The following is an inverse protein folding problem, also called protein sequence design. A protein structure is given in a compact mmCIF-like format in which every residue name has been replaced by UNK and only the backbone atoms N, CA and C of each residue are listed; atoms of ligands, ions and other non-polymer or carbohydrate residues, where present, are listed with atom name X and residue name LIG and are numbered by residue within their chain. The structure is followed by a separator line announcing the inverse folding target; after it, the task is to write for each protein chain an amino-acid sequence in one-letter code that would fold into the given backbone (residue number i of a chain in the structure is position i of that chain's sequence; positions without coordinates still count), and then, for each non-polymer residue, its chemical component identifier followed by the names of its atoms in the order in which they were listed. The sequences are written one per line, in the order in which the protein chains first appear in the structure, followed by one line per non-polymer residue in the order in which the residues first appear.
data_IF_264726363666
#
_entry.id   IF_264726363666
#
_cell.length_a   1.000
_cell.length_b   1.000
_cell.length_c   1.000
_cell.angle_alpha   90.00
_cell.angle_beta   90.00
_cell.angle_gamma   90.00
#
_symmetry.space_group_name_H-M   'P 1'
#
loop_
_entity.id
_entity.type
_entity.pdbx_description
1 polymer ?
#
# COMPACT_ATOMS: atom_id res chain seq x y z
N UNK A 1 19.20 -18.00 -39.32
CA UNK A 1 17.90 -17.68 -39.48
C UNK A 1 17.29 -16.56 -38.35
N UNK A 2 17.28 -15.83 -38.74
CA UNK A 2 16.86 -14.19 -37.42
C UNK A 2 15.52 -14.42 -38.29
N UNK A 3 14.16 -15.02 -37.58
CA UNK A 3 12.74 -14.59 -38.26
C UNK A 3 12.79 -13.36 -36.99
N UNK A 4 12.29 -11.89 -38.28
CA UNK A 4 11.76 -11.31 -38.10
C UNK A 4 10.73 -11.01 -37.16
N UNK A 5 10.34 -10.42 -36.24
CA UNK A 5 9.30 -10.39 -35.65
C UNK A 5 8.36 -9.21 -35.89
N UNK A 6 7.84 -9.24 -36.88
CA UNK A 6 6.84 -8.66 -37.96
C UNK A 6 5.45 -8.28 -37.03
N UNK A 7 5.29 -7.08 -36.54
CA UNK A 7 3.96 -6.15 -36.61
C UNK A 7 2.57 -7.14 -36.27
N UNK A 8 2.53 -7.03 -34.97
CA UNK A 8 1.02 -7.82 -34.56
C UNK A 8 0.37 -6.71 -34.06
N UNK A 9 0.15 -5.59 -34.30
CA UNK A 9 0.13 -3.80 -34.55
C UNK A 9 -1.25 -4.41 -35.68
N UNK A 10 -1.17 -4.30 -36.59
CA UNK A 10 -1.96 -4.49 -38.10
C UNK A 10 -3.56 -4.84 -37.57
N UNK A 11 -3.76 -5.65 -36.83
CA UNK A 11 -4.91 -6.62 -36.41
C UNK A 11 -6.27 -5.57 -35.31
N UNK A 12 -5.26 -4.82 -34.61
CA UNK A 12 -5.99 -3.99 -33.23
C UNK A 12 -6.39 -2.85 -33.70
N UNK A 13 -7.59 -2.55 -33.58
CA UNK A 13 -7.94 -1.23 -34.14
C UNK A 13 -7.65 -0.19 -33.30
N UNK A 14 -7.44 0.85 -33.89
CA UNK A 14 -6.73 1.86 -32.80
C UNK A 14 -7.77 2.99 -32.35
N UNK A 15 -8.85 2.69 -31.94
CA UNK A 15 -10.32 3.32 -31.78
C UNK A 15 -11.05 2.52 -30.70
N UNK A 16 -10.84 1.60 -31.09
CA UNK A 16 -11.61 0.42 -29.84
C UNK A 16 -10.07 -0.36 -29.04
N UNK A 17 -9.36 -0.96 -29.64
CA UNK A 17 -8.54 -1.37 -29.19
C UNK A 17 -8.94 -3.47 -29.32
N UNK A 18 -9.80 -3.56 -30.03
CA UNK A 18 -10.47 -4.92 -30.56
C UNK A 18 -9.78 -5.81 -31.30
N UNK A 19 -8.45 -6.36 -31.10
CA UNK A 19 -8.11 -7.33 -31.94
C UNK A 19 -9.17 -8.03 -32.76
N UNK A 20 -8.92 -8.22 -34.13
CA UNK A 20 -10.20 -9.17 -34.27
C UNK A 20 -10.14 -10.69 -34.54
N UNK A 21 -8.80 -10.59 -34.49
CA UNK A 21 -8.00 -11.96 -34.87
C UNK A 21 -8.56 -13.06 -33.38
N UNK A 22 -7.85 -12.30 -32.33
CA UNK A 22 -7.73 -12.76 -30.73
C UNK A 22 -9.08 -12.41 -30.61
N UNK A 23 -9.70 -12.41 -30.61
CA UNK A 23 -11.43 -11.61 -30.20
C UNK A 23 -10.64 -10.79 -28.63
N UNK A 24 -9.61 -10.23 -28.20
CA UNK A 24 -9.44 -9.55 -27.10
C UNK A 24 -9.37 -8.49 -27.20
N UNK A 25 -9.54 -7.22 -26.16
CA UNK A 25 -9.81 -5.99 -26.19
C UNK A 25 -8.00 -5.47 -25.61
N UNK A 26 -7.56 -4.61 -25.97
CA UNK A 26 -6.11 -4.00 -25.51
C UNK A 26 -6.90 -2.32 -24.61
N UNK A 27 -5.82 -1.73 -23.93
CA UNK A 27 -5.76 -0.92 -23.57
C UNK A 27 -5.47 -0.08 -25.14
N UNK A 28 -5.62 0.87 -24.77
CA UNK A 28 -5.27 2.04 -26.26
C UNK A 28 -4.13 3.17 -25.47
N UNK A 29 -4.05 2.78 -24.52
CA UNK A 29 -2.39 3.27 -23.91
C UNK A 29 -1.49 2.41 -24.18
N UNK A 30 -0.45 3.35 -24.36
CA UNK A 30 1.26 2.45 -24.20
C UNK A 30 0.96 1.36 -23.00
N UNK A 31 1.87 0.75 -23.61
CA UNK A 31 2.08 -0.52 -22.18
C UNK A 31 3.33 0.03 -21.51
N UNK A 32 3.13 0.00 -20.66
CA UNK A 32 3.89 0.43 -19.59
C UNK A 32 5.26 -0.94 -18.87
N UNK A 33 5.90 -0.67 -18.90
CA UNK A 33 7.28 -1.25 -18.49
C UNK A 33 7.04 -1.37 -17.05
N UNK A 34 7.20 -2.61 -16.63
CA UNK A 34 7.42 -2.99 -14.89
C UNK A 34 8.65 -3.30 -14.86
N UNK A 35 9.23 -3.21 -13.56
CA UNK A 35 10.64 -3.37 -13.18
C UNK A 35 10.72 -5.17 -13.38
N UNK A 36 11.85 -5.23 -13.11
CA UNK A 36 11.93 -6.56 -13.57
C UNK A 36 11.64 -7.73 -12.53
N UNK A 37 11.22 -9.13 -12.70
CA UNK A 37 10.70 -9.67 -11.76
C UNK A 37 11.95 -10.25 -10.84
N UNK A 38 12.69 -10.55 -10.64
CA UNK A 38 13.41 -10.61 -10.11
C UNK A 38 14.15 -9.79 -9.18
N UNK A 39 14.16 -8.56 -9.58
CA UNK A 39 14.20 -7.70 -8.56
C UNK A 39 14.09 -7.29 -7.44
N UNK A 40 14.28 -7.78 -6.06
CA UNK A 40 13.47 -7.38 -4.81
C UNK A 40 13.16 -6.45 -4.68
N UNK A 41 11.96 -5.91 -4.50
CA UNK A 41 11.15 -4.68 -4.52
C UNK A 41 10.25 -4.26 -3.87
N UNK A 42 9.87 -3.63 -2.42
CA UNK A 42 8.61 -3.95 -2.06
C UNK A 42 7.88 -2.77 -2.63
N UNK A 43 6.32 -3.20 -2.64
CA UNK A 43 5.20 -1.64 -2.85
C UNK A 43 5.68 -0.51 -2.82
N UNK A 44 6.32 -0.36 -1.02
CA UNK A 44 6.69 0.85 -0.95
C UNK A 44 8.17 1.51 -1.28
N UNK A 45 9.30 0.24 -1.51
CA UNK A 45 10.40 0.79 -2.28
C UNK A 45 10.02 1.35 -3.60
N UNK A 46 9.11 0.87 -4.11
CA UNK A 46 8.84 1.15 -5.57
C UNK A 46 8.33 2.39 -5.43
N UNK A 47 7.59 2.52 -4.74
CA UNK A 47 6.31 4.33 -4.68
C UNK A 47 7.35 5.30 -4.30
N UNK A 48 8.48 5.17 -3.16
CA UNK A 48 9.89 6.02 -3.13
C UNK A 48 10.58 6.71 -3.52
N UNK A 49 10.84 5.03 -4.49
CA UNK A 49 11.69 4.96 -5.69
C UNK A 49 11.40 6.49 -6.98
N UNK A 50 10.05 6.46 -7.06
CA UNK A 50 9.06 7.48 -8.21
C UNK A 50 8.96 8.51 -7.89
N UNK A 51 9.21 8.99 -6.38
CA UNK A 51 9.14 10.21 -5.97
C UNK A 51 9.92 11.01 -6.07
N UNK A 52 9.77 12.15 -6.99
CA UNK A 52 10.64 13.21 -6.93
C UNK A 52 9.97 14.12 -6.26
N UNK A 53 10.36 14.19 -4.60
CA UNK A 53 10.37 15.38 -4.13
C UNK A 53 10.82 16.29 -3.39
N UNK A 54 11.05 17.28 -3.34
CA UNK A 54 11.97 18.14 -2.19
C UNK A 54 11.58 17.81 -0.89
N UNK A 55 12.39 17.29 0.46
CA UNK A 55 12.43 17.20 1.20
C UNK A 55 11.61 18.27 2.48
N UNK A 56 11.02 19.54 1.89
CA UNK A 56 10.23 20.25 2.51
C UNK A 56 8.73 19.95 1.98
N UNK A 57 8.52 19.43 0.25
CA UNK A 57 7.52 18.94 0.11
C UNK A 57 6.34 18.33 0.93
N UNK A 58 4.81 19.44 1.22
CA UNK A 58 3.85 18.28 1.66
C UNK A 58 3.31 17.34 1.24
N UNK A 59 3.53 16.33 1.96
CA UNK A 59 3.04 14.29 1.69
C UNK A 59 1.99 14.25 2.59
N UNK A 60 2.10 14.36 3.69
CA UNK A 60 0.55 14.11 3.89
C UNK A 60 -0.11 15.19 4.47
N UNK A 61 -1.65 15.42 4.31
CA UNK A 61 -2.34 16.43 5.34
C UNK A 61 -3.47 15.62 6.15
N UNK A 62 -3.51 15.78 7.42
CA UNK A 62 -4.50 16.10 7.92
C UNK A 62 -5.61 16.65 8.10
N UNK A 63 -6.79 16.29 7.40
CA UNK A 63 -7.97 17.51 7.26
C UNK A 63 -8.78 17.91 8.25
N UNK A 64 -8.55 16.73 9.21
CA UNK A 64 -9.56 17.32 10.59
C UNK A 64 -8.75 18.20 11.46
N UNK A 65 -7.60 18.55 11.58
CA UNK A 65 -7.16 19.93 12.26
C UNK A 65 -5.57 20.56 11.75
N UNK A 66 -5.35 20.53 9.95
CA UNK A 66 -5.07 20.84 9.34
C UNK A 66 -2.71 20.80 9.22
N UNK A 67 -2.96 19.39 10.40
CA UNK A 67 -1.48 19.39 10.27
C UNK A 67 -0.77 18.01 9.14
N UNK A 68 0.52 18.81 8.88
CA UNK A 68 1.28 18.36 7.67
C UNK A 68 2.09 17.61 8.14
N UNK A 69 2.81 16.62 7.04
CA UNK A 69 4.09 15.92 7.03
C UNK A 69 5.02 16.34 6.08
N UNK A 70 5.96 16.26 6.03
CA UNK A 70 6.85 16.80 4.95
C UNK A 70 7.50 15.22 4.36
N UNK A 71 8.26 15.70 3.36
CA UNK A 71 8.34 14.16 2.92
C UNK A 71 9.46 13.14 3.47
N UNK A 72 10.04 14.51 3.59
CA UNK A 72 11.64 13.74 4.69
C UNK A 72 10.93 13.54 5.63
N UNK A 73 9.81 14.22 7.09
CA UNK A 73 9.60 13.81 7.84
C UNK A 73 8.58 12.15 7.69
N UNK A 74 8.15 11.88 6.39
CA UNK A 74 7.27 10.60 6.23
C UNK A 74 8.50 10.11 6.03
N UNK A 75 9.07 9.99 5.15
CA UNK A 75 10.58 8.68 5.13
C UNK A 75 10.82 8.66 6.49
N UNK A 76 11.25 9.60 7.06
CA UNK A 76 11.92 9.28 8.32
C UNK A 76 11.11 8.47 9.30
N UNK A 77 9.70 9.13 9.33
CA UNK A 77 8.60 8.34 9.88
C UNK A 77 8.66 6.92 9.74
N UNK A 78 8.53 6.73 8.45
CA UNK A 78 8.27 5.37 7.65
C UNK A 78 9.48 4.33 8.54
N UNK A 79 11.10 4.77 8.09
CA UNK A 79 11.80 3.89 8.41
C UNK A 79 12.37 3.84 10.04
N UNK A 80 11.84 4.92 10.67
CA UNK A 80 11.68 5.22 11.82
C UNK A 80 10.44 3.86 12.76
N UNK A 81 9.62 3.95 11.87
CA UNK A 81 8.30 2.66 12.88
C UNK A 81 8.74 1.38 12.32
N UNK A 82 9.17 1.51 11.01
CA UNK A 82 9.51 -0.18 10.58
C UNK A 82 10.56 -0.54 11.28
N UNK A 83 12.13 -0.01 11.79
CA UNK A 83 12.81 0.09 12.66
C UNK A 83 12.20 -0.88 13.89
N UNK A 84 11.31 -0.14 14.51
CA UNK A 84 11.00 -0.39 16.15
C UNK A 84 10.13 -1.19 15.88
N UNK A 85 8.91 -1.49 14.76
CA UNK A 85 8.78 -2.92 14.94
C UNK A 85 9.03 -4.01 14.70
N UNK A 86 10.00 -4.22 13.85
CA UNK A 86 11.19 -5.27 13.48
C UNK A 86 12.03 -5.72 14.86
N UNK A 87 12.18 -4.30 15.53
CA UNK A 87 13.27 -5.11 16.53
C UNK A 87 12.51 -5.37 18.10
N UNK A 88 11.21 -4.63 18.40
CA UNK A 88 10.73 -4.68 19.56
C UNK A 88 9.73 -5.90 19.36
N UNK A 89 9.12 -6.04 18.11
CA UNK A 89 7.66 -7.23 18.25
C UNK A 89 8.48 -7.78 17.13
N UNK A 90 9.59 -8.00 16.93
CA UNK A 90 10.02 -9.45 15.63
C UNK A 90 9.26 -9.42 14.54
N UNK A 91 7.87 -8.51 13.68
CA UNK A 91 7.58 -8.25 12.22
C UNK A 91 8.98 -8.04 11.46
N UNK A 92 7.98 -9.04 10.72
CA UNK A 92 9.30 -9.56 9.45
C UNK A 92 8.24 -9.91 8.38
N UNK A 93 9.27 -10.68 7.18
CA UNK A 93 8.37 -11.24 6.05
C UNK A 93 7.94 -12.77 6.87
N UNK A 94 6.93 -12.62 6.05
CA UNK A 94 5.45 -14.15 6.37
C UNK A 94 4.57 -13.86 7.47
N UNK A 95 4.97 -12.75 8.34
CA UNK A 95 3.56 -12.57 9.56
C UNK A 95 2.33 -11.81 8.72
N UNK A 96 1.57 -11.67 9.03
CA UNK A 96 0.54 -10.91 8.43
C UNK A 96 -0.37 -9.50 9.64
N UNK A 97 -0.17 -8.81 9.81
CA UNK A 97 -1.16 -7.53 10.36
C UNK A 97 -2.03 -7.14 10.12
N UNK A 98 -3.41 -6.87 10.87
CA UNK A 98 -4.49 -6.59 10.53
C UNK A 98 -4.63 -5.20 11.30
N UNK A 99 -5.19 -4.83 10.11
CA UNK A 99 -5.58 -2.74 10.42
C UNK A 99 -6.92 -2.53 10.31
N UNK A 100 -7.55 -2.09 11.27
CA UNK A 100 -9.18 -1.65 11.87
C UNK A 100 -8.91 -0.29 12.58
N UNK A 101 -8.67 0.82 11.85
CA UNK A 101 -9.23 2.17 11.98
C UNK A 101 -9.63 2.83 10.65
N UNK A 102 -10.40 4.17 11.44
CA UNK A 102 -10.92 5.16 10.74
C UNK A 102 -9.74 6.03 9.68
N UNK A 103 -9.87 6.31 8.86
CA UNK A 103 -8.73 7.17 8.51
C UNK A 103 -8.40 8.11 9.38
N UNK A 104 -6.85 8.41 9.46
CA UNK A 104 -5.96 8.86 9.82
C UNK A 104 -4.49 9.26 9.13
N UNK A 105 -3.57 10.50 9.60
CA UNK A 105 -2.16 10.14 8.68
C UNK A 105 -1.37 9.42 9.22
N UNK A 106 -1.79 8.63 10.31
CA UNK A 106 -1.01 7.06 10.45
C UNK A 106 -0.53 6.12 9.58
N UNK A 107 -2.21 6.18 9.14
CA UNK A 107 -2.12 4.90 7.92
C UNK A 107 -1.47 4.74 6.85
N UNK A 108 -0.88 5.87 6.10
CA UNK A 108 -0.02 5.53 5.19
C UNK A 108 1.42 5.63 6.00
N UNK A 109 1.53 5.51 7.11
CA UNK A 109 3.27 5.37 7.54
C UNK A 109 3.18 4.35 7.74
N UNK A 110 2.45 3.76 9.08
CA UNK A 110 2.21 2.37 8.79
C UNK A 110 2.10 1.08 7.83
N UNK A 111 1.46 1.78 6.81
CA UNK A 111 1.69 0.80 5.71
C UNK A 111 2.67 1.08 4.83
N UNK A 112 3.22 1.88 4.51
CA UNK A 112 4.50 1.79 4.23
C UNK A 112 6.28 1.22 4.75
N UNK A 113 5.71 1.44 6.40
CA UNK A 113 6.80 0.42 7.33
C UNK A 113 6.37 -1.28 7.20
N UNK A 114 5.25 -1.21 7.35
CA UNK A 114 4.81 -2.52 7.20
C UNK A 114 5.56 -3.67 5.42
N UNK A 115 5.08 -2.78 4.53
CA UNK A 115 5.66 -3.27 3.51
C UNK A 115 6.65 -3.38 3.36
N UNK A 116 7.93 -2.48 3.79
CA UNK A 116 9.06 -2.43 3.68
C UNK A 116 9.51 -3.32 4.39
N UNK A 117 8.96 -4.09 5.38
CA UNK A 117 8.97 -5.45 5.89
C UNK A 117 8.68 -6.57 5.23
N UNK A 118 7.84 -6.45 4.32
CA UNK A 118 7.38 -7.85 3.76
C UNK A 118 6.07 -8.52 4.71
N UNK A 119 5.97 -7.14 5.76
CA UNK A 119 4.52 -8.01 6.35
C UNK A 119 2.96 -8.01 5.76
N UNK A 120 2.37 -8.97 5.56
CA UNK A 120 1.29 -8.67 4.94
C UNK A 120 -0.19 -8.25 5.49
N UNK A 121 -0.54 -7.09 4.81
CA UNK A 121 -1.39 -5.71 5.36
C UNK A 121 -2.87 -6.75 5.35
N UNK A 122 -3.74 -6.93 6.18
CA UNK A 122 -4.87 -6.91 5.85
C UNK A 122 -5.83 -5.59 6.38
N UNK A 123 -6.24 -5.17 5.89
CA UNK A 123 -6.62 -3.58 6.82
C UNK A 123 -8.49 -3.81 6.35
N UNK A 124 -9.25 -3.46 7.22
CA UNK A 124 -10.47 -3.44 7.40
C UNK A 124 -11.63 -2.32 7.87
N UNK A 125 -12.74 -2.48 7.43
CA UNK A 125 -13.47 -0.95 8.08
C UNK A 125 -13.53 -1.05 9.12
N UNK A 126 -13.52 0.05 9.66
CA UNK A 126 -13.85 0.38 11.53
C UNK A 126 -15.80 0.22 11.43
N UNK A 127 -16.18 -0.30 10.28
CA UNK A 127 -17.73 -0.07 10.79
C UNK A 127 -18.25 -1.32 10.63
N UNK A 128 -17.28 -2.08 10.15
CA UNK A 128 -17.39 -3.87 10.34
C UNK A 128 -17.93 -3.95 12.24
N UNK A 129 -18.77 -5.60 12.21
CA UNK A 129 -19.19 -5.84 13.06
C UNK A 129 -18.20 -6.85 13.45
N UNK A 130 -18.10 -7.00 15.11
CA UNK A 130 -17.43 -8.08 15.90
C UNK A 130 -16.99 -9.41 15.05
N UNK A 131 -18.22 -10.28 14.62
CA UNK A 131 -18.60 -11.33 14.20
C UNK A 131 -17.78 -11.54 12.38
N UNK A 132 -17.98 -9.99 11.84
CA UNK A 132 -17.55 -9.93 10.15
C UNK A 132 -15.65 -9.51 10.60
N UNK A 133 -15.31 -9.03 11.48
CA UNK A 133 -13.68 -8.88 12.00
C UNK A 133 -13.45 -10.11 12.32
N UNK A 134 -14.09 -11.07 13.41
CA UNK A 134 -13.91 -12.39 13.65
C UNK A 134 -13.61 -13.09 12.37
N UNK A 135 -14.34 -13.13 11.35
CA UNK A 135 -14.68 -13.69 10.04
C UNK A 135 -13.06 -13.07 9.50
N UNK A 136 -12.80 -12.45 9.27
CA UNK A 136 -11.58 -12.04 8.62
C UNK A 136 -10.19 -12.15 9.15
N UNK A 137 -10.44 -11.96 10.61
CA UNK A 137 -9.14 -12.77 11.14
C UNK A 137 -8.68 -13.93 10.78
N UNK A 138 -9.91 -15.00 11.04
CA UNK A 138 -9.72 -16.28 10.98
C UNK A 138 -9.07 -16.34 9.45
N UNK A 139 -9.60 -15.79 8.34
CA UNK A 139 -8.82 -15.71 7.07
C UNK A 139 -7.14 -15.30 6.97
N UNK A 140 -7.30 -14.64 7.40
CA UNK A 140 -5.85 -13.85 7.40
C UNK A 140 -5.00 -14.30 8.50
N UNK A 141 -5.23 -14.66 9.47
CA UNK A 141 -4.83 -14.90 10.83
C UNK A 141 -3.78 -14.15 10.87
N UNK A 142 -3.95 -12.82 11.29
CA UNK A 142 -2.84 -11.93 11.95
C UNK A 142 -2.02 -12.37 13.12
N UNK A 143 -0.51 -12.39 13.47
CA UNK A 143 -0.04 -12.09 14.46
C UNK A 143 -0.51 -10.92 15.35
N UNK A 144 -0.52 -9.41 14.65
CA UNK A 144 -1.01 -8.41 15.37
C UNK A 144 -1.53 -7.92 14.93
N UNK A 145 -2.87 -6.83 15.50
CA UNK A 145 -3.61 -6.02 15.05
C UNK A 145 -2.61 -4.36 15.50
N UNK A 146 -3.36 -3.33 14.18
CA UNK A 146 -3.34 -1.79 14.66
C UNK A 146 -4.44 -1.46 14.95
N UNK A 147 -5.16 -0.60 15.57
CA UNK A 147 -6.57 0.09 15.81
C UNK A 147 -6.62 1.00 16.45
N UNK A 148 -7.47 1.82 16.49
CA UNK A 148 -7.99 2.62 17.49
C UNK A 148 -8.42 2.67 18.93
N UNK A 149 -8.06 3.20 19.51
CA UNK A 149 -8.66 3.64 21.14
C UNK A 149 -10.44 2.90 21.02
N UNK A 150 -10.98 3.56 19.76
CA UNK A 150 -12.62 3.22 19.49
C UNK A 150 -12.94 1.75 18.91
N UNK A 151 -11.72 1.29 18.47
CA UNK A 151 -12.57 0.15 17.55
C UNK A 151 -11.41 -1.07 18.22
N UNK A 152 -10.71 -0.94 18.87
CA UNK A 152 -9.64 -2.22 19.36
C UNK A 152 -10.88 -3.70 20.11
N UNK A 153 -11.91 -2.68 20.72
CA UNK A 153 -12.55 -3.33 21.59
C UNK A 153 -13.19 -4.74 20.90
N UNK A 154 -13.31 -4.37 19.23
CA UNK A 154 -13.56 -5.29 18.21
C UNK A 154 -12.87 -6.48 17.49
N UNK A 155 -11.60 -6.23 18.26
CA UNK A 155 -10.85 -7.61 17.71
C UNK A 155 -10.39 -8.69 18.75
N UNK A 156 -10.32 -9.78 18.29
CA UNK A 156 -10.34 -10.75 19.56
C UNK A 156 -8.37 -10.51 19.65
N UNK A 157 -8.30 -11.45 20.61
CA UNK A 157 -6.92 -11.34 21.60
C UNK A 157 -6.36 -12.54 20.33
N UNK A 158 -4.93 -11.47 20.05
CA UNK A 158 -4.03 -12.50 18.68
C UNK A 158 -2.62 -12.13 19.46
N UNK A 159 -1.64 -13.41 18.55
CA UNK A 159 -0.32 -13.89 19.57
C UNK A 159 0.64 -12.55 20.38
N UNK A 160 0.66 -11.21 19.54
CA UNK A 160 1.14 -10.38 19.57
C UNK A 160 0.60 -8.74 19.76
N UNK A 161 -0.90 -8.95 20.47
CA UNK A 161 -1.99 -8.19 20.84
C UNK A 161 -2.21 -7.06 19.94
N UNK A 162 -3.02 -5.95 19.83
CA UNK A 162 -2.98 -4.72 19.38
C UNK A 162 -2.57 -3.87 20.03
N UNK A 163 -1.83 -3.00 18.91
CA UNK A 163 -0.96 -1.76 19.00
C UNK A 163 -2.33 -0.47 18.52
N UNK A 164 -2.65 0.11 20.15
CA UNK A 164 -3.00 1.87 19.29
C UNK A 164 -2.59 2.81 18.55
N UNK A 165 -2.92 3.04 17.88
CA UNK A 165 -2.39 4.18 16.99
C UNK A 165 -2.64 5.56 17.36
N UNK A 166 -3.90 5.63 18.22
CA UNK A 166 -4.09 6.91 18.81
C UNK A 166 -3.22 6.94 19.95
N UNK A 167 -2.32 6.16 20.87
CA UNK A 167 -0.94 6.35 21.85
C UNK A 167 -0.29 6.99 21.19
N UNK A 168 0.39 7.50 22.73
CA UNK A 168 2.09 8.04 22.60
C UNK A 168 2.98 7.04 22.35
N UNK A 169 2.58 5.67 22.86
CA UNK A 169 3.24 4.85 22.56
C UNK A 169 3.82 4.09 21.07
N UNK A 170 2.47 4.28 20.12
CA UNK A 170 2.74 4.40 18.53
C UNK A 170 3.38 5.37 17.85
N UNK A 171 2.77 6.63 18.86
CA UNK A 171 3.80 8.07 18.64
C UNK A 171 5.51 7.94 18.40
N UNK A 172 5.98 7.47 19.85
CA UNK A 172 7.08 7.39 19.75
C UNK A 172 8.05 6.72 19.17
N UNK A 173 7.07 5.35 18.58
CA UNK A 173 7.93 4.08 17.70
C UNK A 173 8.34 4.97 16.45
N UNK A 174 7.36 6.01 16.24
CA UNK A 174 7.67 6.72 15.12
C UNK A 174 8.40 7.94 14.95
N UNK A 175 9.07 8.44 16.02
CA UNK A 175 9.71 9.57 16.16
C UNK A 175 11.34 9.61 16.77
N UNK A 176 10.98 8.08 17.64
CA UNK A 176 12.59 7.96 18.05
C UNK A 176 13.55 7.60 17.96
N UNK A 177 14.47 8.50 17.34
CA UNK A 177 15.95 8.30 16.80
C UNK A 177 17.10 7.01 17.56
N UNK A 178 15.90 6.46 18.23
CA UNK A 178 17.02 5.30 18.68
C UNK A 178 17.83 3.91 18.00
N UNK A 179 17.36 4.07 17.22
CA UNK A 179 17.05 2.37 16.02
C UNK A 179 18.05 2.75 15.15
N UNK A 180 19.34 2.63 14.63
CA UNK A 180 20.04 2.72 13.50
C UNK A 180 19.86 1.43 12.81
N UNK A 181 18.73 1.18 11.87
CA UNK A 181 18.38 -0.03 11.00
C UNK A 181 19.12 -0.62 10.02
N UNK A 182 19.93 -0.91 10.60
CA UNK A 182 20.95 -1.46 9.46
C UNK A 182 20.80 -3.03 8.89
N UNK A 183 19.73 -3.24 9.45
CA UNK A 183 19.05 -4.95 8.50
C UNK A 183 18.00 -4.77 7.36
N UNK A 184 18.49 -4.80 6.67
CA UNK A 184 17.14 -4.54 5.20
C UNK A 184 16.91 -5.29 5.14
N UNK A 185 15.18 -6.05 5.39
CA UNK A 185 14.32 -7.12 5.15
C UNK A 185 14.34 -7.04 3.43
N UNK A 186 15.13 -8.31 2.57
CA UNK A 186 14.51 -8.34 1.40
C UNK A 186 13.39 -8.85 1.17
N UNK A 187 12.38 -7.84 0.23
CA UNK A 187 11.08 -8.33 -0.30
C UNK A 187 10.87 -8.68 -1.70
N UNK A 188 10.20 -9.85 -2.22
CA UNK A 188 9.88 -10.01 -3.82
C UNK A 188 8.84 -9.20 -3.88
N UNK A 189 8.98 -9.38 -5.30
CA UNK A 189 7.58 -8.91 -6.19
C UNK A 189 6.47 -9.56 -5.86
N UNK A 190 6.87 -11.20 -5.56
CA UNK A 190 6.06 -12.48 -5.50
C UNK A 190 5.37 -12.38 -4.27
N UNK A 191 5.98 -12.23 -3.50
CA UNK A 191 5.58 -11.67 -1.83
C UNK A 191 3.93 -11.30 -1.92
N UNK A 192 3.35 -11.77 -1.02
CA UNK A 192 1.83 -11.60 -0.81
C UNK A 192 2.31 -9.99 0.09
N UNK A 193 1.58 -8.57 -0.56
CA UNK A 193 1.92 -7.46 0.48
C UNK A 193 0.46 -7.13 0.66
N UNK A 194 -0.79 -7.67 1.04
CA UNK A 194 -2.41 -7.21 1.06
C UNK A 194 -3.29 -8.49 1.57
N UNK A 195 -4.00 -8.89 2.19
CA UNK A 195 -5.19 -9.22 1.95
C UNK A 195 -6.60 -8.37 1.99
N UNK A 196 -6.85 -8.46 0.84
CA UNK A 196 -8.85 -7.65 0.95
C UNK A 196 -9.61 -8.67 0.99
N UNK A 197 -10.70 -7.71 1.15
CA UNK A 197 -12.12 -8.78 1.41
C UNK A 197 -12.85 -8.43 0.53
N UNK A 198 -13.64 -9.24 0.05
CA UNK A 198 -14.72 -9.41 -1.14
C UNK A 198 -16.29 -10.05 -0.81
N UNK A 199 -17.52 -9.65 -1.18
CA UNK A 199 -18.05 -9.86 -0.21
C UNK A 199 -19.10 -11.38 -0.75
N UNK A 200 -18.28 -11.73 -2.05
CA UNK A 200 -18.33 -12.82 -3.32
C UNK A 200 -19.64 -13.09 -3.73
N UNK A 201 -19.97 -13.28 -4.60
CA UNK A 201 -21.34 -13.79 -5.11
C UNK A 201 -22.70 -14.67 -4.40
N UNK A 202 -21.56 -15.26 -3.25
CA UNK A 202 -22.04 -16.93 -2.62
C UNK A 202 -22.29 -16.12 -0.92
N UNK A 203 -22.24 -14.72 -0.76
CA UNK A 203 -22.82 -14.26 0.41
C UNK A 203 -21.45 -14.67 1.47
N UNK A 204 -20.87 -15.16 1.68
CA UNK A 204 -19.48 -15.77 2.43
C UNK A 204 -18.44 -14.54 1.61
N UNK A 205 -17.60 -13.68 2.82
CA UNK A 205 -16.59 -13.26 2.52
C UNK A 205 -15.28 -13.89 1.99
N UNK A 206 -14.68 -13.54 0.94
CA UNK A 206 -13.49 -14.11 0.84
C UNK A 206 -12.16 -13.26 0.74
N UNK A 207 -10.95 -13.51 1.56
CA UNK A 207 -9.97 -13.10 1.42
C UNK A 207 -9.40 -13.05 -0.18
N UNK A 208 -8.58 -11.96 -0.50
CA UNK A 208 -8.17 -11.67 -2.05
C UNK A 208 -6.75 -11.80 -1.75
N UNK A 209 -5.60 -12.34 -1.57
CA UNK A 209 -4.10 -11.88 -1.56
C UNK A 209 -3.85 -11.32 -2.92
N UNK A 210 -2.64 -10.19 -2.82
CA UNK A 210 -2.42 -9.51 -3.73
C UNK A 210 -0.91 -9.59 -3.28
N UNK A 211 -0.11 -9.54 -4.40
CA UNK A 211 1.53 -9.33 -4.13
C UNK A 211 1.82 -8.20 -4.30
N UNK A 212 3.24 -7.37 -3.66
CA UNK A 212 3.64 -6.91 -4.21
C UNK A 212 3.83 -6.08 -5.79
N UNK A 213 3.78 -6.95 -6.57
CA UNK A 213 3.57 -6.92 -8.12
C UNK A 213 2.90 -6.69 -8.23
N UNK A 214 1.38 -7.36 -7.61
CA UNK A 214 -0.09 -6.51 -8.17
C UNK A 214 -0.03 -5.06 -8.14
N UNK A 215 0.25 -4.61 -6.78
CA UNK A 215 -0.08 -3.68 -6.52
C UNK A 215 1.25 -2.42 -7.18
N UNK A 216 2.46 -3.07 -7.24
CA UNK A 216 3.31 -1.99 -8.67
C UNK A 216 3.01 -2.11 -9.51
N UNK A 217 2.05 -2.65 -10.49
CA UNK A 217 1.31 -3.10 -11.64
C UNK A 217 0.45 -2.06 -11.94
N UNK A 218 -0.67 -1.57 -10.77
CA UNK A 218 -1.59 -1.20 -10.79
C UNK A 218 -0.84 1.01 -10.36
N UNK A 219 0.11 0.97 -9.47
CA UNK A 219 0.69 2.06 -9.49
C UNK A 219 1.63 2.75 -10.59
N UNK A 220 2.18 1.60 -11.44
CA UNK A 220 3.06 2.13 -12.57
C UNK A 220 1.82 2.32 -13.76
N UNK A 221 0.65 1.92 -13.27
CA UNK A 221 -0.49 2.14 -14.68
C UNK A 221 -1.12 3.68 -13.68
N UNK A 222 -0.89 4.20 -12.99
CA UNK A 222 -1.52 5.68 -11.96
C UNK A 222 -0.22 6.31 -12.72
N UNK A 223 1.01 6.07 -12.25
CA UNK A 223 2.26 7.07 -12.91
C UNK A 223 2.05 7.90 -14.20
N UNK A 224 1.94 6.37 -14.97
CA UNK A 224 2.05 6.65 -16.35
C UNK A 224 0.66 7.47 -17.08
N UNK A 225 -0.53 7.44 -15.94
CA UNK A 225 -1.53 8.10 -16.58
C UNK A 225 -1.35 10.07 -16.38
N UNK A 226 -0.48 10.09 -14.96
CA UNK A 226 -0.09 11.26 -14.75
C UNK A 226 1.02 12.09 -15.57
N UNK A 227 2.01 11.39 -15.29
CA UNK A 227 2.56 12.03 -16.26
C UNK A 227 2.50 12.58 -17.92
N UNK A 228 1.44 11.91 -18.37
CA UNK A 228 0.69 12.64 -19.50
C UNK A 228 -0.49 13.85 -19.36
N UNK A 229 -0.56 14.38 -18.07
CA UNK A 229 -1.35 15.11 -17.71
C UNK A 229 -0.45 16.52 -17.73
N UNK A 230 0.13 17.19 -18.03
CA UNK A 230 0.80 18.29 -17.60
C UNK A 230 0.05 19.41 -16.52
N UNK A 231 0.47 19.59 -15.74
CA UNK A 231 0.50 20.47 -14.91
C UNK A 231 -0.37 20.70 -13.49
N UNK A 232 -0.88 18.26 -13.80
CA UNK A 232 -1.19 18.01 -12.24
C UNK A 232 -0.17 17.51 -11.22
N UNK A 233 0.15 17.88 -10.03
CA UNK A 233 0.97 16.97 -9.04
C UNK A 233 0.88 15.68 -8.85
N UNK A 234 1.80 14.61 -8.42
CA UNK A 234 1.25 13.54 -9.18
C UNK A 234 1.13 12.80 -7.87
N UNK A 235 -0.29 12.91 -8.05
CA UNK A 235 -1.09 12.47 -6.58
C UNK A 235 -1.43 10.94 -6.86
N UNK A 236 -0.47 10.19 -6.10
CA UNK A 236 -0.39 9.01 -5.78
C UNK A 236 -1.40 8.69 -4.41
N UNK A 237 -3.15 8.65 -4.79
CA UNK A 237 -3.82 8.13 -4.14
C UNK A 237 -3.81 6.84 -3.35
N UNK A 238 -2.95 6.38 -2.47
CA UNK A 238 -3.20 4.97 -1.93
C UNK A 238 -4.72 4.96 -1.53
N UNK A 239 -5.30 4.43 -2.71
CA UNK A 239 -6.97 3.90 -2.35
C UNK A 239 -6.96 2.42 -1.51
N UNK A 240 -6.53 2.74 -0.37
CA UNK A 240 -6.87 1.40 0.65
C UNK A 240 -8.47 1.26 0.40
N UNK A 241 -8.79 0.53 -0.35
CA UNK A 241 -10.25 0.22 -1.10
C UNK A 241 -10.81 -0.45 0.22
N UNK A 242 -10.86 0.41 1.22
CA UNK A 242 -11.46 -0.20 3.13
C UNK A 242 -12.37 1.03 3.00
N UNK A 243 -12.52 2.64 3.13
CA UNK A 243 -12.89 3.54 3.04
C UNK A 243 -12.81 4.53 1.95
N UNK A 244 -14.08 5.49 1.31
CA UNK A 244 -14.09 6.17 0.63
C UNK A 244 -13.47 7.78 0.45
N UNK A 245 -12.52 7.75 1.45
CA UNK A 245 -12.51 9.41 2.02
C UNK A 245 -11.32 9.42 2.31
N UNK A 246 -9.98 8.66 2.17
CA UNK A 246 -8.19 8.99 2.06
C UNK A 246 -8.19 9.82 1.05
N UNK A 247 -7.93 11.17 0.86
CA UNK A 247 -7.47 11.37 0.03
C UNK A 247 -6.13 12.15 0.40
N UNK A 248 -5.24 11.43 0.00
CA UNK A 248 -3.71 11.44 -0.02
C UNK A 248 -2.98 12.51 -1.15
N UNK A 249 -3.23 14.05 -1.19
CA UNK A 249 -2.67 15.35 -1.45
C UNK A 249 -1.14 15.16 -1.07
N UNK A 250 -0.39 14.62 -2.50
CA UNK A 250 0.85 14.91 -2.17
C UNK A 250 0.73 16.37 -3.45
N UNK A 251 0.87 17.31 -2.68
CA UNK A 251 0.84 19.11 -3.33
C UNK A 251 2.53 19.29 -3.95
N UNK A 252 2.34 19.09 -4.93
CA UNK A 252 3.59 19.58 -5.83
C UNK A 252 3.12 21.47 -5.80
N UNK A 253 3.15 22.60 -5.45
CA UNK A 253 3.41 23.49 -5.72
C UNK A 253 4.62 23.88 -6.77
N UNK A 254 4.90 24.08 -7.83
CA UNK A 254 6.08 24.57 -8.39
C UNK A 254 5.57 26.24 -8.52
N UNK A 255 6.43 27.26 -8.04
CA UNK A 255 6.42 28.69 -7.67
C UNK A 255 5.50 29.17 -9.36
#
# INVERSE_FOLDING_TARGET
MASQNSDRTDTIDPNSGFCSETKIFHSLRARISLPPETLPLSVADYVLSNLQASPSTTTLIDAANGRHISYSEFIHRVKTLAADLHTKLGLSWGYSAYILSPNSIQIPILFYSLFTLGVIISPSNPACTKPEISRQIHLCKPVIAFSTSETADKIPPLQYGTVLLDSSEFESMMTNDTVEYSHRVVVRQSDAATILYSSGTTGLVKGVELTHRNWISVLAGLYAIHENEPGTPPTVAVYGSVLPRLRVRFLFEGF
#
